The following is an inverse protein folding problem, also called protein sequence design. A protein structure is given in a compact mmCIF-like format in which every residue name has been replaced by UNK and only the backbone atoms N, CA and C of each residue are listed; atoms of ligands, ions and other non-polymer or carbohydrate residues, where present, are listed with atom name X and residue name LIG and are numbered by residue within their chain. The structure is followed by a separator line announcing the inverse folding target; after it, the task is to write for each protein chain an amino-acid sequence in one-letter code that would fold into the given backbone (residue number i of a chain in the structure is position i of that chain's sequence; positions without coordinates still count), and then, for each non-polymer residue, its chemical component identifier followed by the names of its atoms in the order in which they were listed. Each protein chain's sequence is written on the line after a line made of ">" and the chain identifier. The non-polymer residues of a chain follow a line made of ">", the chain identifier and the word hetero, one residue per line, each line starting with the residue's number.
data_IF_602085949923
#
_entry.id   IF_602085949923
#
_cell.length_a   1.000
_cell.length_b   1.000
_cell.length_c   1.000
_cell.angle_alpha   90.00
_cell.angle_beta   90.00
_cell.angle_gamma   90.00
#
_symmetry.space_group_name_H-M   'P 1'
#
loop_
_entity.id
_entity.type
_entity.pdbx_description
1 polymer ?
#
# COMPACT_ATOMS: atom_id res chain seq x y z
N UNK A 1 26.27 3.13 17.19
CA UNK A 1 26.29 1.93 16.79
C UNK A 1 25.62 2.10 15.26
N UNK A 2 26.06 2.00 13.92
CA UNK A 2 25.35 2.34 12.96
C UNK A 2 23.99 1.45 12.81
N UNK A 3 23.18 1.80 12.35
CA UNK A 3 22.13 1.77 11.81
C UNK A 3 22.32 0.61 10.76
N UNK A 4 23.14 -0.43 10.69
CA UNK A 4 23.63 -1.28 9.26
C UNK A 4 22.93 -2.26 8.76
N UNK A 5 21.48 -2.07 8.38
CA UNK A 5 20.63 -2.52 7.26
C UNK A 5 19.58 -1.72 6.32
N UNK A 6 20.02 -2.09 5.48
CA UNK A 6 19.47 -1.35 3.80
C UNK A 6 18.51 -0.70 3.90
N UNK A 7 17.51 -0.12 5.01
CA UNK A 7 16.42 0.49 5.40
C UNK A 7 17.01 1.78 6.29
N UNK A 8 18.23 1.60 6.95
CA UNK A 8 18.38 2.54 7.78
C UNK A 8 18.55 4.10 7.84
N UNK A 9 17.57 4.66 8.37
CA UNK A 9 17.35 6.27 7.74
C UNK A 9 18.85 7.23 8.17
N UNK A 10 19.39 7.68 6.77
CA UNK A 10 20.54 8.00 7.33
C UNK A 10 20.44 9.57 7.48
N UNK A 11 19.42 10.26 7.78
CA UNK A 11 18.55 11.52 8.52
C UNK A 11 18.39 11.33 9.65
N UNK A 12 19.26 11.35 10.54
CA UNK A 12 19.17 10.60 12.04
C UNK A 12 17.89 11.73 12.82
N UNK A 13 18.27 12.76 12.78
CA UNK A 13 17.23 14.35 12.67
C UNK A 13 16.29 14.54 12.08
N UNK A 14 15.14 15.13 12.62
CA UNK A 14 14.34 15.89 12.21
C UNK A 14 14.51 17.09 11.09
N UNK A 15 15.65 17.71 11.75
CA UNK A 15 16.16 18.69 10.91
C UNK A 15 17.14 18.61 9.71
N UNK A 16 17.69 17.15 9.76
CA UNK A 16 18.63 17.16 8.52
C UNK A 16 17.03 16.34 7.43
N UNK A 17 16.17 15.34 8.10
CA UNK A 17 14.89 15.15 7.17
C UNK A 17 14.42 16.46 6.35
N UNK A 18 13.97 17.03 7.11
CA UNK A 18 13.76 18.28 6.91
C UNK A 18 13.94 19.54 5.55
N UNK A 19 15.76 19.26 6.00
CA UNK A 19 16.72 20.12 4.88
C UNK A 19 16.79 19.18 3.65
N UNK A 20 16.95 17.94 3.75
CA UNK A 20 16.89 16.95 2.49
C UNK A 20 15.47 16.68 1.65
N UNK A 21 14.25 17.30 2.55
CA UNK A 21 12.92 17.30 1.62
C UNK A 21 12.62 18.37 1.09
N UNK A 22 13.21 19.37 1.92
CA UNK A 22 13.14 20.92 1.35
C UNK A 22 14.14 20.81 -0.46
N UNK A 23 15.25 20.35 -0.28
CA UNK A 23 16.17 20.17 -1.29
C UNK A 23 15.84 19.70 -2.31
N UNK A 24 14.91 18.33 -1.96
CA UNK A 24 14.62 17.11 -2.83
C UNK A 24 13.37 18.18 -3.81
N UNK A 25 12.39 19.03 -2.99
CA UNK A 25 11.61 19.41 -3.53
C UNK A 25 11.48 20.83 -4.60
N UNK A 26 12.95 21.36 -4.37
CA UNK A 26 13.33 22.56 -5.35
C UNK A 26 14.16 21.64 -6.49
N UNK A 27 14.77 20.71 -6.13
CA UNK A 27 15.25 20.03 -7.39
C UNK A 27 14.37 19.31 -9.04
N UNK A 28 12.98 18.59 -7.96
CA UNK A 28 12.58 17.67 -8.74
C UNK A 28 11.31 18.70 -9.68
N UNK A 29 11.32 20.10 -8.58
CA UNK A 29 9.55 20.98 -8.73
C UNK A 29 10.08 21.47 -10.56
N UNK A 30 11.55 21.48 -11.00
CA UNK A 30 11.62 21.82 -12.60
C UNK A 30 12.46 20.90 -13.25
N UNK A 31 12.09 19.42 -12.88
CA UNK A 31 12.97 18.41 -13.53
C UNK A 31 11.72 17.45 -14.60
N UNK A 32 12.10 17.49 -15.68
CA UNK A 32 11.41 16.77 -16.38
C UNK A 32 11.88 15.14 -16.69
N UNK A 33 13.02 14.63 -16.24
CA UNK A 33 13.09 13.47 -15.95
C UNK A 33 12.27 12.91 -14.53
N UNK A 34 11.84 11.46 -14.09
CA UNK A 34 11.21 10.90 -13.23
C UNK A 34 12.38 10.28 -12.00
N UNK A 35 13.79 10.83 -12.61
CA UNK A 35 14.90 9.99 -11.80
C UNK A 35 16.07 11.07 -11.66
N UNK A 36 16.30 11.64 -10.10
CA UNK A 36 17.45 12.51 -10.11
C UNK A 36 18.20 11.53 -9.27
N UNK A 37 20.04 11.88 -9.22
CA UNK A 37 20.43 11.90 -8.08
C UNK A 37 20.84 12.79 -7.33
N UNK A 38 20.59 12.69 -5.82
CA UNK A 38 20.75 14.14 -5.09
C UNK A 38 21.17 13.65 -3.75
N UNK A 39 22.29 14.23 -3.02
CA UNK A 39 22.99 14.26 -1.48
C UNK A 39 23.06 12.35 -1.37
N UNK A 40 24.03 11.89 -2.42
CA UNK A 40 24.48 10.57 -3.49
C UNK A 40 23.20 9.85 -2.63
N UNK A 41 22.33 10.02 -3.01
CA UNK A 41 21.02 9.12 -3.62
C UNK A 41 20.14 9.13 -4.93
N UNK A 42 19.94 7.69 -4.87
CA UNK A 42 19.25 7.84 -5.89
C UNK A 42 17.67 8.66 -5.86
N UNK A 43 17.03 9.35 -6.73
CA UNK A 43 15.37 9.79 -6.01
C UNK A 43 15.05 9.52 -7.26
N UNK A 44 13.78 8.67 -7.22
CA UNK A 44 12.94 8.51 -8.21
C UNK A 44 11.30 8.97 -7.92
N UNK A 45 11.10 10.13 -8.63
CA UNK A 45 9.52 10.60 -8.17
C UNK A 45 8.80 10.55 -9.31
N UNK A 46 7.31 10.75 -8.67
CA UNK A 46 5.97 10.82 -9.91
C UNK A 46 5.15 11.83 -9.49
N UNK A 47 4.69 12.85 -10.10
CA UNK A 47 3.57 13.52 -9.17
C UNK A 47 2.27 12.96 -10.20
N UNK A 48 1.41 12.75 -8.91
CA UNK A 48 -0.21 12.58 -9.14
C UNK A 48 -0.96 13.59 -8.51
N UNK A 49 -2.23 14.27 -9.25
CA UNK A 49 -2.75 15.16 -9.25
C UNK A 49 -1.85 16.44 -8.58
N UNK A 50 -2.36 16.81 -7.38
CA UNK A 50 -0.92 18.13 -6.51
C UNK A 50 -0.42 17.34 -5.53
N UNK A 51 0.46 16.16 -5.30
CA UNK A 51 0.83 15.86 -4.66
C UNK A 51 2.20 14.75 -5.63
N UNK A 52 3.53 15.21 -4.59
CA UNK A 52 4.74 14.44 -5.37
C UNK A 52 4.98 13.15 -4.82
N UNK A 53 5.06 12.06 -5.53
CA UNK A 53 5.60 10.85 -4.57
C UNK A 53 6.82 10.57 -4.75
N UNK A 54 7.78 10.17 -4.13
CA UNK A 54 9.29 9.68 -3.76
C UNK A 54 9.54 8.65 -3.40
N UNK A 55 10.46 8.07 -3.92
CA UNK A 55 11.11 6.62 -3.20
C UNK A 55 12.82 7.12 -3.28
N UNK A 56 13.24 7.04 -2.44
CA UNK A 56 15.07 7.28 -2.17
C UNK A 56 15.42 6.45 -2.20
N UNK A 57 16.31 5.83 -3.17
CA UNK A 57 17.89 4.69 -2.54
C UNK A 57 19.09 5.00 -2.05
N UNK A 58 20.09 4.24 -1.87
CA UNK A 58 21.39 4.70 -1.90
C UNK A 58 22.04 4.69 -3.20
N UNK A 59 22.93 5.22 -3.41
CA UNK A 59 23.40 5.45 -4.82
C UNK A 59 23.71 4.23 -5.81
N UNK A 60 23.84 3.34 -5.48
CA UNK A 60 24.29 2.24 -5.95
C UNK A 60 22.84 1.02 -6.09
N UNK A 61 21.46 1.81 -6.13
CA UNK A 61 20.64 0.90 -6.10
C UNK A 61 20.10 1.04 -7.28
N UNK A 62 19.26 -0.30 -7.56
CA UNK A 62 18.92 0.14 -9.41
C UNK A 62 17.88 0.50 -9.01
N UNK A 63 17.73 1.39 -10.33
CA UNK A 63 17.05 2.66 -10.69
C UNK A 63 15.76 2.40 -11.10
N UNK A 64 15.44 0.87 -11.65
CA UNK A 64 14.69 0.50 -12.18
C UNK A 64 14.15 -0.15 -11.62
N UNK A 65 14.27 -0.64 -10.61
CA UNK A 65 13.78 -1.46 -9.59
C UNK A 65 13.26 -0.15 -8.37
N UNK A 66 13.33 0.93 -7.66
CA UNK A 66 12.82 1.98 -6.99
C UNK A 66 11.86 2.73 -8.34
N UNK A 67 12.23 2.27 -9.08
CA UNK A 67 10.90 3.12 -10.46
C UNK A 67 9.71 2.22 -10.20
N UNK A 68 10.02 0.34 -10.11
CA UNK A 68 8.67 -0.38 -9.90
C UNK A 68 8.19 0.01 -8.90
N UNK A 69 8.96 0.06 -7.62
CA UNK A 69 8.02 0.44 -6.15
C UNK A 69 7.33 2.08 -6.18
N UNK A 70 7.48 3.34 -6.62
CA UNK A 70 7.15 4.22 -7.06
C UNK A 70 5.91 3.77 -7.87
N UNK A 71 5.58 3.30 -9.06
CA UNK A 71 4.78 2.77 -10.02
C UNK A 71 3.79 1.97 -9.03
N UNK A 72 4.15 1.04 -8.23
CA UNK A 72 3.46 -0.02 -7.02
C UNK A 72 2.58 0.70 -6.06
N UNK A 73 3.29 2.37 -5.57
CA UNK A 73 2.68 2.81 -5.09
C UNK A 73 1.51 3.72 -5.74
N UNK A 74 2.21 4.49 -6.22
CA UNK A 74 0.94 5.24 -7.35
C UNK A 74 -0.39 4.49 -7.89
N UNK A 75 -0.45 3.53 -8.43
CA UNK A 75 -1.32 2.90 -9.08
C UNK A 75 -1.82 1.85 -7.86
N UNK A 76 -1.25 1.25 -6.96
CA UNK A 76 -2.43 0.53 -5.49
C UNK A 76 -2.85 1.98 -4.67
N UNK A 77 -2.23 2.91 -4.64
CA UNK A 77 -2.80 4.26 -4.19
C UNK A 77 -4.46 4.66 -4.85
N UNK A 78 -4.28 4.39 -6.44
CA UNK A 78 -5.24 4.45 -7.32
C UNK A 78 -6.39 3.77 -7.33
N UNK A 79 -5.94 2.35 -7.10
CA UNK A 79 -7.21 1.59 -6.66
C UNK A 79 -7.70 1.39 -5.15
N UNK A 80 -6.68 2.11 -4.44
CA UNK A 80 -7.53 2.41 -3.22
C UNK A 80 -8.42 3.14 -3.34
N UNK A 81 -7.82 4.51 -3.53
CA UNK A 81 -8.43 5.79 -3.59
C UNK A 81 -9.55 6.15 -4.56
N UNK A 82 -9.56 4.92 -5.60
CA UNK A 82 -10.98 4.87 -6.49
C UNK A 82 -10.49 5.91 -7.65
N UNK A 83 -9.30 6.59 -8.05
CA UNK A 83 -8.48 7.22 -8.90
C UNK A 83 -8.36 8.63 -8.34
N UNK A 84 -8.71 8.87 -7.15
CA UNK A 84 -8.61 10.59 -6.40
C UNK A 84 -7.40 10.61 -5.10
N UNK A 85 -6.61 10.39 -6.16
CA UNK A 85 -5.23 10.38 -5.17
C UNK A 85 -4.71 12.31 -5.54
N UNK A 86 -5.49 12.48 -4.58
CA UNK A 86 -4.63 13.97 -4.49
C UNK A 86 -4.72 14.18 -2.74
N UNK A 87 -4.24 15.55 -2.50
CA UNK A 87 -3.66 15.48 -1.32
C UNK A 87 -4.76 15.42 0.14
N UNK A 88 -6.23 16.50 -0.20
CA UNK A 88 -6.87 15.76 0.35
C UNK A 88 -7.50 14.84 0.68
N UNK A 89 -7.62 14.10 -0.06
CA UNK A 89 -7.90 12.28 0.11
C UNK A 89 -6.59 11.57 0.19
N UNK A 90 -5.83 12.08 0.31
CA UNK A 90 -4.34 11.03 1.13
C UNK A 90 -4.22 11.36 2.37
N UNK A 91 -4.92 12.81 2.97
CA UNK A 91 -5.18 12.87 4.11
C UNK A 91 -6.11 12.47 5.02
N UNK A 92 -7.07 12.73 4.14
CA UNK A 92 -8.48 11.93 4.58
C UNK A 92 -8.20 10.50 4.79
N UNK A 93 -7.44 9.59 4.50
CA UNK A 93 -7.40 7.96 3.94
C UNK A 93 -6.08 7.87 4.32
N UNK A 94 -5.16 8.76 5.23
CA UNK A 94 -4.30 8.80 5.68
C UNK A 94 -3.69 7.03 6.38
N UNK A 95 -4.36 6.42 6.73
CA UNK A 95 -4.69 5.17 7.50
C UNK A 95 -4.22 4.07 6.21
N UNK A 96 -5.04 4.23 4.94
CA UNK A 96 -5.00 3.28 4.23
C UNK A 96 -3.32 3.66 3.08
N UNK A 97 -2.90 4.58 2.81
CA UNK A 97 -1.73 5.23 2.49
C UNK A 97 -0.70 4.15 3.45
N UNK A 98 -0.62 4.84 4.87
CA UNK A 98 0.30 3.69 5.57
C UNK A 98 0.51 2.59 5.02
N UNK A 99 -0.92 1.72 5.20
CA UNK A 99 -1.15 0.05 4.96
C UNK A 99 -0.53 -0.07 3.81
N UNK A 100 -0.66 0.92 2.72
CA UNK A 100 -0.14 0.63 1.22
C UNK A 100 1.70 0.36 1.29
N UNK A 101 2.23 1.63 2.01
CA UNK A 101 3.33 1.43 2.42
C UNK A 101 4.21 0.38 2.34
N UNK A 102 2.95 -0.09 4.01
CA UNK A 102 3.49 -1.22 5.02
C UNK A 102 3.63 -2.90 3.92
N UNK A 103 3.15 -2.73 2.93
CA UNK A 103 2.80 -4.05 2.43
C UNK A 103 3.82 -3.72 0.63
N UNK A 104 4.28 -2.76 0.35
CA UNK A 104 5.11 -2.99 -0.62
C UNK A 104 6.51 -2.54 -0.08
N UNK A 105 7.23 -2.06 1.10
CA UNK A 105 8.25 -2.09 1.80
C UNK A 105 8.35 -2.00 3.28
N UNK A 106 9.17 -3.05 3.67
CA UNK A 106 9.38 -3.67 4.92
C UNK A 106 11.28 -3.01 5.04
N UNK A 107 11.29 -2.63 5.97
CA UNK A 107 12.91 -2.05 7.04
C UNK A 107 13.54 -1.68 5.41
N UNK A 108 13.45 -1.10 4.56
CA UNK A 108 14.04 -1.05 3.36
C UNK A 108 13.90 -2.05 2.24
N UNK A 109 13.77 -3.28 2.59
CA UNK A 109 13.38 -4.59 1.74
C UNK A 109 11.94 -4.70 0.90
N UNK A 110 11.68 -4.40 -0.56
CA UNK A 110 10.50 -4.42 -0.96
C UNK A 110 9.95 -5.88 -1.01
N UNK A 111 8.79 -5.82 -0.56
CA UNK A 111 7.68 -7.24 -0.52
C UNK A 111 6.99 -7.19 -1.26
N UNK A 112 6.32 -6.63 -2.10
CA UNK A 112 5.46 -6.70 -3.25
C UNK A 112 5.72 -5.29 -4.63
N UNK A 113 5.18 -5.43 -5.58
CA UNK A 113 5.33 -4.70 -6.31
C UNK A 113 4.27 -4.84 -7.37
N UNK A 114 3.13 -5.59 -7.52
CA UNK A 114 1.83 -5.54 -8.15
C UNK A 114 1.13 -5.01 -7.59
N UNK A 115 0.04 -3.68 -7.84
CA UNK A 115 -0.52 -3.16 -7.13
C UNK A 115 -2.21 -3.51 -7.11
N UNK A 116 -2.17 -4.51 -7.56
CA UNK A 116 -4.03 -5.46 -7.45
C UNK A 116 -3.46 -6.24 -6.18
N UNK A 117 -2.10 -6.86 -6.03
CA UNK A 117 -1.77 -7.84 -4.84
C UNK A 117 -2.10 -6.49 -3.82
N UNK A 118 -1.28 -5.74 -3.69
CA UNK A 118 -1.12 -4.88 -2.26
C UNK A 118 -2.64 -4.06 -2.07
N UNK A 119 -3.17 -3.76 -3.08
CA UNK A 119 -4.45 -3.39 -2.91
C UNK A 119 -5.77 -4.31 -2.40
N UNK A 120 -5.23 -5.46 -2.92
CA UNK A 120 -6.22 -6.47 -2.09
C UNK A 120 -5.66 -7.36 -0.60
N UNK A 121 -4.44 -6.95 -0.08
CA UNK A 121 -3.83 -7.03 0.86
C UNK A 121 -4.77 -6.03 2.11
N UNK A 122 -4.24 -4.76 1.56
CA UNK A 122 -4.56 -3.35 2.26
C UNK A 122 -6.14 -3.61 2.52
N UNK A 123 -7.11 -4.04 1.35
CA UNK A 123 -8.64 -4.21 1.35
C UNK A 123 -9.36 -5.23 2.22
N UNK A 124 -8.47 -6.31 2.82
CA UNK A 124 -9.25 -7.06 3.11
C UNK A 124 -8.85 -6.80 5.21
N UNK A 125 -10.20 -6.94 5.56
CA UNK A 125 -10.09 -6.72 7.33
C UNK A 125 -9.78 -7.57 7.75
N UNK A 126 -8.82 -7.57 9.04
CA UNK A 126 -8.17 -8.27 9.90
C UNK A 126 -9.12 -10.06 9.90
N UNK A 127 -8.94 -11.24 9.56
CA UNK A 127 -8.73 -11.99 10.11
C UNK A 127 -9.26 -12.42 11.32
N UNK A 128 -9.96 -11.25 11.92
CA UNK A 128 -10.36 -12.20 13.09
C UNK A 128 -11.15 -13.15 13.18
N UNK A 129 -10.65 -14.23 14.18
CA UNK A 129 -10.67 -15.79 14.46
C UNK A 129 -12.69 -16.09 13.85
N UNK A 130 -12.68 -16.11 12.69
CA UNK A 130 -14.13 -16.43 12.06
C UNK A 130 -13.91 -17.71 11.55
N UNK A 131 -14.14 -18.81 12.38
CA UNK A 131 -13.87 -20.11 11.70
C UNK A 131 -15.13 -20.01 10.32
N UNK A 132 -14.38 -20.22 9.01
CA UNK A 132 -15.15 -21.21 8.06
C UNK A 132 -16.07 -19.39 7.20
N UNK A 133 -15.58 -18.24 7.10
CA UNK A 133 -16.72 -18.07 6.53
C UNK A 133 -15.78 -17.52 4.96
N UNK A 134 -14.94 -18.06 4.38
CA UNK A 134 -14.55 -17.53 3.16
C UNK A 134 -14.93 -18.83 2.48
N UNK A 135 -16.07 -18.47 1.57
CA UNK A 135 -17.03 -18.83 0.32
C UNK A 135 -18.14 -18.58 0.06
N UNK A 136 -18.79 -17.24 0.68
CA UNK A 136 -19.92 -16.77 0.61
C UNK A 136 -19.90 -16.15 -0.76
N UNK A 137 -20.24 -16.98 -2.16
CA UNK A 137 -20.52 -16.12 -3.35
C UNK A 137 -21.83 -15.42 -2.62
N UNK A 138 -22.03 -14.34 -3.72
CA UNK A 138 -23.37 -13.25 -3.37
C UNK A 138 -23.83 -13.56 -4.84
N UNK A 139 -24.17 -14.62 -5.18
CA UNK A 139 -24.65 -15.18 -6.41
C UNK A 139 -26.23 -15.34 -5.83
N UNK A 140 -27.15 -15.15 -7.02
CA UNK A 140 -28.69 -15.74 -6.73
C UNK A 140 -28.72 -17.26 -5.97
N UNK A 141 -27.62 -18.14 -6.64
CA UNK A 141 -27.01 -19.34 -6.27
C UNK A 141 -26.77 -19.72 -4.96
N UNK A 142 -26.02 -18.79 -5.07
CA UNK A 142 -25.43 -18.70 -3.17
C UNK A 142 -26.42 -18.51 -1.94
N UNK A 143 -27.06 -17.59 -2.65
CA UNK A 143 -28.27 -17.45 -1.27
C UNK A 143 -29.30 -18.15 -1.53
N UNK A 144 -29.50 -19.36 -2.61
CA UNK A 144 -30.08 -20.21 -2.76
C UNK A 144 -29.77 -21.46 -1.79
N UNK A 145 -28.64 -21.44 -1.74
CA UNK A 145 -28.06 -22.89 -1.12
C UNK A 145 -28.02 -22.26 0.55
N UNK A 146 -27.85 -21.26 1.01
CA UNK A 146 -27.92 -20.78 2.49
C UNK A 146 -29.49 -21.23 3.01
N UNK A 147 -30.66 -20.21 2.13
CA UNK A 147 -31.77 -20.53 2.20
C UNK A 147 -32.54 -22.15 2.57
N UNK A 148 -31.53 -23.25 1.95
CA UNK A 148 -31.91 -24.41 1.83
C UNK A 148 -31.42 -25.04 2.87
N UNK A 149 -30.05 -24.26 3.06
CA UNK A 149 -29.35 -24.90 4.43
C UNK A 149 -29.82 -24.76 5.79
N UNK A 150 -30.09 -23.19 5.67
CA UNK A 150 -31.04 -22.63 7.20
C UNK A 150 -32.12 -23.69 6.82
N UNK A 151 -33.02 -24.19 6.42
CA UNK A 151 -34.40 -24.78 6.23
C UNK A 151 -33.92 -26.59 6.71
N UNK A 152 -33.05 -26.62 6.24
CA UNK A 152 -32.30 -28.18 6.77
C UNK A 152 -32.14 -27.80 8.37
N UNK A 153 -31.18 -27.73 8.68
CA UNK A 153 -30.82 -27.35 9.85
C UNK A 153 -31.49 -27.23 11.09
N UNK A 154 -32.54 -25.96 10.59
CA UNK A 154 -33.82 -25.73 11.24
C UNK A 154 -34.79 -27.11 11.51
N UNK A 155 -34.79 -27.79 10.30
CA UNK A 155 -35.54 -29.20 10.36
C UNK A 155 -35.13 -30.26 11.32
N UNK A 156 -33.59 -30.15 11.65
CA UNK A 156 -32.88 -31.23 12.19
C UNK A 156 -32.86 -30.77 13.88
N UNK A 157 -33.15 -29.00 13.45
CA UNK A 157 -33.52 -28.76 15.14
C UNK A 157 -34.49 -29.16 15.74
N UNK A 158 -35.77 -29.07 15.15
CA UNK A 158 -36.70 -29.36 15.32
C UNK A 158 -37.26 -30.98 15.75
N UNK A 159 -36.43 -32.04 14.57
CA UNK A 159 -36.40 -33.50 14.92
C UNK A 159 -35.52 -33.92 16.09
N UNK A 160 -34.50 -33.18 16.61
CA UNK A 160 -33.99 -33.24 17.82
C UNK A 160 -34.99 -33.02 19.69
N UNK A 161 -35.76 -31.98 18.97
CA UNK A 161 -36.18 -31.16 20.28
C UNK A 161 -37.52 -31.57 20.85
N UNK A 162 -37.52 -33.21 20.21
CA UNK A 162 -38.68 -34.28 20.45
C UNK A 162 -38.84 -35.24 21.56
#
# INVERSE_FOLDING_TARGET
>A
QGNNYPGANPYTSLKDQKAFEKGLLEKTAKQTSDVILYDNRVVVFKMESDVMLYVVGGAEENEIMLYNVILALRDSLNILLKNSVDKRTLIENYDLASLCIDEIVDDGIILETDPVIIASRVSRPPAQDAPNMQGLDLSEEGLLKIYQFGKQKLGERLRQGL
#
